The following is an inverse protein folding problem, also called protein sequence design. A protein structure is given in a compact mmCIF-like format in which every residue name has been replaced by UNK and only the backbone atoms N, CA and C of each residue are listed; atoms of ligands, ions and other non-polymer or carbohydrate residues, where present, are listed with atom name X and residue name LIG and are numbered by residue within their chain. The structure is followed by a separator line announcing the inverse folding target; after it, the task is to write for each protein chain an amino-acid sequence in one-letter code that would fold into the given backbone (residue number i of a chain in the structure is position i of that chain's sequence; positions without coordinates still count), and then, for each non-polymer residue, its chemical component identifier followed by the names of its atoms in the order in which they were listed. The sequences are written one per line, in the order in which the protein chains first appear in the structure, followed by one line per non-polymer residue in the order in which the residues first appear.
data_IF_938851718468
#
_entry.id   IF_938851718468
#
_cell.length_a   1.000
_cell.length_b   1.000
_cell.length_c   1.000
_cell.angle_alpha   90.00
_cell.angle_beta   90.00
_cell.angle_gamma   90.00
#
_symmetry.space_group_name_H-M   'P 1'
#
loop_
_entity.id
_entity.type
_entity.pdbx_description
1 polymer ?
#
# COMPACT_ATOMS: atom_id res chain seq x y z
N UNK A 1 26.00 1.09 -18.09
CA UNK A 1 24.91 1.13 -19.18
C UNK A 1 24.62 -0.93 -19.21
N UNK A 2 24.19 -1.86 -19.26
CA UNK A 2 23.57 -2.79 -19.44
C UNK A 2 23.73 -3.54 -21.31
N UNK A 3 24.26 -4.12 -21.70
CA UNK A 3 24.41 -4.74 -23.07
C UNK A 3 22.95 -5.04 -23.45
N UNK A 4 22.22 -5.35 -23.08
CA UNK A 4 20.64 -5.78 -23.38
C UNK A 4 19.57 -4.91 -23.32
N UNK A 5 19.82 -3.65 -22.31
CA UNK A 5 19.01 -2.56 -22.45
C UNK A 5 18.04 -1.63 -23.57
N UNK A 6 17.01 -2.01 -23.22
CA UNK A 6 16.02 -1.82 -24.39
C UNK A 6 15.12 -3.13 -25.32
N UNK A 7 16.28 -3.98 -25.04
CA UNK A 7 15.47 -5.80 -25.32
C UNK A 7 14.27 -6.06 -24.64
N UNK A 8 13.62 -7.03 -25.02
CA UNK A 8 12.88 -7.90 -23.78
C UNK A 8 13.11 -8.76 -23.21
N UNK A 9 12.63 -9.18 -22.09
CA UNK A 9 13.00 -10.01 -20.94
C UNK A 9 13.14 -11.47 -21.95
N UNK A 10 14.12 -11.69 -21.13
CA UNK A 10 14.04 -13.56 -21.73
C UNK A 10 13.83 -14.28 -20.51
N UNK A 11 13.48 -15.69 -20.49
CA UNK A 11 12.87 -16.80 -19.63
C UNK A 11 14.55 -16.38 -18.22
N UNK A 12 15.10 -16.47 -18.72
CA UNK A 12 16.22 -16.21 -17.30
C UNK A 12 16.47 -15.01 -16.75
N UNK A 13 15.84 -14.16 -17.14
CA UNK A 13 15.97 -13.01 -16.31
C UNK A 13 14.50 -12.86 -15.69
N UNK A 14 13.73 -13.86 -15.89
CA UNK A 14 12.55 -14.11 -14.59
C UNK A 14 12.49 -14.92 -13.36
N UNK A 15 11.78 -13.93 -12.60
CA UNK A 15 12.05 -14.52 -11.46
C UNK A 15 11.59 -16.35 -11.08
N UNK A 16 11.46 -16.72 -9.75
CA UNK A 16 11.36 -18.12 -9.21
C UNK A 16 10.04 -17.57 -8.19
N UNK A 17 8.27 -17.73 -9.24
CA UNK A 17 7.80 -17.06 -8.14
C UNK A 17 6.91 -18.22 -6.83
N UNK A 18 7.55 -18.82 -7.12
CA UNK A 18 7.14 -19.83 -5.98
C UNK A 18 8.45 -19.55 -4.93
N UNK A 19 9.67 -19.84 -5.31
CA UNK A 19 10.64 -19.29 -4.23
C UNK A 19 10.05 -18.20 -3.47
N UNK A 20 9.72 -17.09 -4.23
CA UNK A 20 9.72 -15.40 -3.82
C UNK A 20 8.60 -15.48 -2.93
N UNK A 21 7.43 -16.17 -2.96
CA UNK A 21 6.66 -16.23 -2.10
C UNK A 21 6.57 -17.13 -1.03
N UNK A 22 7.37 -18.23 -1.32
CA UNK A 22 7.72 -19.15 -0.29
C UNK A 22 8.47 -18.84 0.92
N UNK A 23 9.74 -17.93 0.58
CA UNK A 23 10.50 -17.18 1.35
C UNK A 23 9.75 -16.37 2.36
N UNK A 24 8.85 -15.36 1.63
CA UNK A 24 7.99 -14.33 2.20
C UNK A 24 7.49 -14.95 3.73
N UNK A 25 7.11 -16.22 3.94
CA UNK A 25 6.36 -17.10 5.19
C UNK A 25 7.59 -17.73 5.48
N UNK A 26 8.38 -18.07 5.14
CA UNK A 26 9.27 -19.27 6.13
C UNK A 26 10.80 -18.18 6.50
N UNK A 27 11.06 -17.51 6.07
CA UNK A 27 12.25 -16.64 6.50
C UNK A 27 11.97 -15.35 7.31
N UNK A 28 12.59 -15.62 8.65
CA UNK A 28 12.53 -14.80 9.95
C UNK A 28 13.48 -13.83 9.47
N UNK A 29 13.19 -12.30 9.58
CA UNK A 29 14.54 -11.57 9.32
C UNK A 29 15.33 -11.39 10.87
N UNK A 30 16.42 -11.31 10.51
CA UNK A 30 17.46 -11.29 11.82
C UNK A 30 17.61 -9.32 12.06
N UNK A 31 16.53 -8.79 12.87
CA UNK A 31 17.05 -7.96 13.33
C UNK A 31 18.05 -7.02 13.78
N UNK A 32 19.32 -7.95 14.15
CA UNK A 32 20.58 -7.69 14.52
C UNK A 32 21.22 -7.66 12.64
N UNK A 33 21.00 -7.80 12.07
CA UNK A 33 21.14 -7.59 10.61
C UNK A 33 20.62 -6.52 10.16
N UNK A 34 21.24 -5.25 9.69
CA UNK A 34 21.15 -3.61 8.94
C UNK A 34 20.35 -4.31 7.66
N UNK A 35 20.78 -5.33 7.10
CA UNK A 35 19.92 -5.68 5.82
C UNK A 35 18.77 -6.15 5.86
N UNK A 36 18.12 -6.55 7.16
CA UNK A 36 17.35 -7.57 7.26
C UNK A 36 16.25 -6.95 8.13
N UNK A 37 16.88 -5.28 8.84
CA UNK A 37 15.78 -4.45 9.26
C UNK A 37 14.56 -3.52 8.43
N UNK A 38 13.62 -3.11 9.17
CA UNK A 38 12.50 -2.72 8.65
C UNK A 38 13.28 -1.17 8.47
N UNK A 39 13.12 -0.75 7.17
CA UNK A 39 13.90 0.80 6.98
C UNK A 39 12.74 1.11 6.28
N UNK A 40 12.10 2.09 7.29
CA UNK A 40 10.30 2.63 6.93
C UNK A 40 10.59 3.96 6.60
N UNK A 41 11.19 4.44 5.24
CA UNK A 41 11.19 5.78 4.79
C UNK A 41 10.01 6.58 4.39
N UNK A 42 10.76 7.79 3.67
CA UNK A 42 9.31 8.47 3.50
C UNK A 42 8.41 7.94 1.79
N UNK A 43 9.29 6.78 1.05
CA UNK A 43 8.36 5.70 0.15
C UNK A 43 8.16 4.44 1.27
N UNK A 44 7.96 4.47 2.43
CA UNK A 44 7.83 3.46 2.84
C UNK A 44 9.02 2.37 3.07
N UNK A 45 9.30 1.06 3.34
CA UNK A 45 9.79 -0.16 3.62
C UNK A 45 9.93 -1.09 2.30
N UNK A 46 10.98 -1.58 1.76
CA UNK A 46 11.08 -2.03 0.82
C UNK A 46 12.33 -2.91 0.51
N UNK A 47 11.92 -4.12 0.28
CA UNK A 47 12.89 -5.44 -0.37
C UNK A 47 12.55 -6.07 -1.11
N UNK A 48 12.92 -7.78 -0.65
CA UNK A 48 12.86 -8.71 -1.46
C UNK A 48 12.90 -9.90 -0.31
N UNK A 49 11.88 -10.88 -0.55
CA UNK A 49 11.69 -12.06 0.43
C UNK A 49 13.01 -13.10 0.66
N UNK A 50 13.58 -13.36 -0.67
CA UNK A 50 14.68 -13.73 -1.08
C UNK A 50 15.78 -13.74 0.47
N UNK A 51 16.37 -12.39 0.23
CA UNK A 51 17.46 -11.81 1.11
C UNK A 51 16.76 -11.82 3.07
N UNK A 52 15.33 -11.72 3.12
CA UNK A 52 15.36 -11.69 4.53
C UNK A 52 14.75 -9.89 4.98
N UNK A 53 14.84 -9.10 3.52
CA UNK A 53 14.03 -7.63 3.51
C UNK A 53 12.81 -7.28 3.33
N UNK A 54 11.76 -8.63 3.36
CA UNK A 54 10.39 -8.16 3.24
C UNK A 54 9.74 -9.34 2.68
N UNK A 55 9.33 -10.00 4.45
CA UNK A 55 8.92 -11.11 4.78
C UNK A 55 7.62 -10.68 5.73
N UNK A 56 7.26 -12.03 6.13
CA UNK A 56 5.37 -11.79 6.64
C UNK A 56 6.10 -10.85 8.36
N UNK A 57 7.00 -11.08 8.67
CA UNK A 57 7.18 -10.49 10.21
C UNK A 57 7.60 -8.88 10.11
N UNK A 58 8.13 -8.58 8.82
CA UNK A 58 8.26 -6.94 8.85
C UNK A 58 6.90 -6.41 8.71
N UNK A 59 6.00 -7.36 7.57
CA UNK A 59 4.30 -6.68 7.29
C UNK A 59 3.79 -6.69 8.89
N UNK A 60 3.93 -7.58 9.16
CA UNK A 60 2.74 -7.67 10.76
C UNK A 60 3.49 -6.96 11.73
N UNK A 61 5.04 -6.90 11.95
CA UNK A 61 5.12 -5.87 12.65
C UNK A 61 5.15 -4.34 12.00
N UNK A 62 4.93 -3.46 11.22
CA UNK A 62 4.95 -2.64 10.33
C UNK A 62 3.39 -2.28 10.41
N UNK A 63 2.54 -3.19 10.04
CA UNK A 63 1.12 -2.67 10.38
C UNK A 63 0.98 -2.59 11.65
N UNK A 64 1.43 -3.55 12.74
CA UNK A 64 0.97 -3.15 14.03
C UNK A 64 1.86 -1.60 14.95
N UNK A 65 2.68 -1.40 14.21
CA UNK A 65 3.13 0.14 14.56
C UNK A 65 2.34 1.11 13.91
N UNK A 66 1.82 0.88 12.92
CA UNK A 66 1.09 2.16 11.80
C UNK A 66 -0.63 1.96 12.74
N UNK A 67 -0.92 0.87 13.31
CA UNK A 67 -2.04 1.03 14.21
C UNK A 67 -1.90 1.75 15.22
N UNK A 68 -0.86 1.45 16.09
CA UNK A 68 -0.06 2.11 17.06
C UNK A 68 0.24 3.38 17.23
N UNK A 69 0.66 4.10 15.91
CA UNK A 69 1.12 5.56 15.46
C UNK A 69 -0.38 6.21 15.38
N UNK A 70 -1.26 5.55 14.20
CA UNK A 70 -2.40 6.36 13.93
C UNK A 70 -3.21 7.11 14.97
N UNK A 71 -3.44 5.43 16.49
CA UNK A 71 -3.68 6.04 17.62
C UNK A 71 -3.56 6.96 18.33
N UNK A 72 -1.91 7.00 18.01
CA UNK A 72 -0.79 8.09 19.16
C UNK A 72 -1.82 9.64 18.96
N UNK A 73 -1.54 9.53 17.54
CA UNK A 73 -1.94 10.84 16.25
C UNK A 73 -3.49 10.75 16.29
N UNK A 74 -4.60 10.93 16.94
CA UNK A 74 -6.02 10.39 17.11
C UNK A 74 -6.82 10.79 15.52
N UNK A 75 -6.09 9.40 14.84
CA UNK A 75 -6.63 8.95 13.95
C UNK A 75 -7.29 7.72 13.83
N UNK A 76 -8.70 7.87 14.02
CA UNK A 76 -9.64 6.92 14.11
C UNK A 76 -11.11 6.78 13.06
N UNK A 77 -10.46 7.65 12.01
CA UNK A 77 -11.50 6.84 10.59
C UNK A 77 -11.31 5.88 10.05
N UNK A 78 -11.74 5.75 8.61
CA UNK A 78 -11.32 4.34 7.81
C UNK A 78 -9.63 4.60 7.35
N UNK A 79 -9.39 3.54 7.38
CA UNK A 79 -8.43 3.11 6.44
C UNK A 79 -8.08 3.07 5.31
N UNK A 80 -7.91 3.16 4.48
CA UNK A 80 -7.55 2.93 3.09
C UNK A 80 -6.65 2.21 2.51
N UNK A 81 -6.57 0.63 1.72
CA UNK A 81 -5.56 -0.09 1.53
C UNK A 81 -5.43 -0.08 0.37
N UNK A 82 -4.73 0.37 -0.71
CA UNK A 82 -4.41 -0.71 -2.00
C UNK A 82 -3.24 -1.20 -2.34
N UNK A 83 -3.45 -1.77 -2.94
CA UNK A 83 -1.88 -3.10 -4.01
C UNK A 83 -2.02 -2.85 -5.33
N UNK A 84 -0.53 -2.87 -5.00
CA UNK A 84 -0.07 -3.16 -6.60
C UNK A 84 -0.10 -4.20 -7.33
N UNK A 85 0.82 -4.73 -8.55
CA UNK A 85 0.30 -5.99 -9.01
C UNK A 85 2.00 -6.89 -8.84
N UNK A 86 2.82 -6.30 -7.95
CA UNK A 86 4.06 -7.03 -7.70
C UNK A 86 3.45 -8.14 -6.92
N UNK A 87 4.69 -9.50 -6.92
CA UNK A 87 4.14 -10.61 -6.41
C UNK A 87 4.12 -10.65 -4.67
N UNK A 88 5.13 -9.91 -4.15
CA UNK A 88 4.99 -9.80 -2.72
C UNK A 88 3.52 -8.85 -2.43
N UNK A 89 3.00 -8.39 -3.02
CA UNK A 89 1.75 -6.88 -2.61
C UNK A 89 0.87 -8.10 -2.53
N UNK A 90 0.53 -9.08 -2.74
CA UNK A 90 -0.79 -9.87 -2.76
C UNK A 90 -0.39 -10.35 -1.03
N UNK A 91 0.50 -11.30 -0.91
CA UNK A 91 0.92 -11.58 1.05
C UNK A 91 0.73 -10.47 1.66
N UNK A 92 1.64 -9.25 1.88
CA UNK A 92 1.46 -7.91 2.35
C UNK A 92 0.22 -7.78 2.63
N UNK A 93 -0.65 -7.75 1.41
CA UNK A 93 -1.65 -7.00 2.07
C UNK A 93 -2.79 -8.54 3.31
N UNK A 94 -2.61 -9.47 2.59
CA UNK A 94 -3.20 -10.20 3.64
C UNK A 94 -2.96 -9.83 4.78
N UNK A 95 -1.26 -10.33 5.26
CA UNK A 95 -0.74 -9.66 6.72
C UNK A 95 -1.45 -8.56 7.59
N UNK A 96 -1.38 -7.51 6.54
CA UNK A 96 -1.96 -5.99 6.82
C UNK A 96 -3.43 -6.44 7.19
N UNK A 97 -3.84 -6.88 6.36
CA UNK A 97 -5.75 -7.14 6.62
C UNK A 97 -6.11 -7.77 7.97
N UNK A 98 -4.95 -9.02 8.60
CA UNK A 98 -5.15 -9.90 9.69
C UNK A 98 -4.96 -9.03 11.22
N UNK A 99 -3.90 -8.25 10.89
CA UNK A 99 -3.61 -7.37 12.01
C UNK A 99 -4.64 -6.05 12.10
N UNK A 100 -4.94 -5.24 11.25
CA UNK A 100 -6.36 -4.57 10.93
C UNK A 100 -7.05 -4.73 11.53
N UNK A 101 -7.89 -5.53 11.27
CA UNK A 101 -9.13 -6.26 11.47
C UNK A 101 -8.87 -6.73 13.08
N UNK A 102 -8.04 -7.23 13.31
CA UNK A 102 -7.55 -7.69 14.90
C UNK A 102 -7.39 -6.99 15.73
N UNK A 103 -6.70 -5.33 15.23
CA UNK A 103 -7.04 -4.55 16.08
C UNK A 103 -8.55 -3.54 15.98
N UNK A 104 -9.47 -4.02 15.16
CA UNK A 104 -10.81 -3.64 15.49
C UNK A 104 -10.69 -2.13 14.47
N UNK A 105 -9.64 -1.71 13.04
CA UNK A 105 -9.30 -0.59 12.53
C UNK A 105 -10.47 -1.00 10.90
N UNK A 106 -11.25 0.16 10.94
CA UNK A 106 -11.80 0.14 9.88
C UNK A 106 -11.38 0.62 8.54
N UNK A 107 -11.48 -0.60 7.68
CA UNK A 107 -10.69 -0.81 6.65
C UNK A 107 -11.56 -0.58 5.38
N UNK A 108 -10.92 0.19 4.29
CA UNK A 108 -11.52 -0.18 3.13
C UNK A 108 -10.53 -0.02 2.19
N UNK A 109 -10.59 -1.35 1.84
CA UNK A 109 -10.58 -2.48 0.57
C UNK A 109 -10.98 -1.95 -0.85
N UNK A 110 -10.33 -2.58 -2.05
CA UNK A 110 -11.44 -2.36 -3.36
C UNK A 110 -11.93 -3.02 -3.71
N UNK A 111 -13.13 -2.43 -3.70
CA UNK A 111 -14.59 -3.05 -4.21
C UNK A 111 -14.88 -4.05 -5.49
N UNK A 112 -13.51 -4.15 -6.20
CA UNK A 112 -13.38 -5.45 -7.23
C UNK A 112 -12.63 -6.20 -7.11
N UNK A 113 -11.97 -6.16 -5.63
CA UNK A 113 -11.01 -6.94 -5.33
C UNK A 113 -10.01 -6.56 -6.56
N UNK A 114 -9.21 -5.32 -7.17
CA UNK A 114 -8.58 -5.25 -8.12
C UNK A 114 -7.15 -4.65 -7.18
N UNK A 115 -6.50 -3.70 -8.44
CA UNK A 115 -5.07 -2.80 -8.05
C UNK A 115 -5.74 -1.76 -7.83
N UNK A 116 -4.72 -1.04 -6.75
CA UNK A 116 -5.36 0.46 -6.60
C UNK A 116 -4.00 1.41 -6.99
N UNK A 117 -3.91 2.04 -8.07
CA UNK A 117 -3.05 3.36 -7.78
C UNK A 117 -2.53 3.99 -6.83
N UNK A 118 -1.30 4.60 -6.29
CA UNK A 118 -1.10 5.08 -5.48
C UNK A 118 -1.97 6.31 -5.29
N UNK A 119 -2.12 7.17 -6.16
CA UNK A 119 -3.26 8.57 -6.34
C UNK A 119 -4.81 8.17 -6.00
N UNK A 120 -5.11 7.09 -6.36
CA UNK A 120 -6.56 6.49 -6.03
C UNK A 120 -6.68 6.37 -4.55
N UNK A 121 -5.51 5.77 -3.59
CA UNK A 121 -5.49 5.95 -2.32
C UNK A 121 -5.70 7.53 -1.58
N UNK A 122 -4.54 8.13 -2.07
CA UNK A 122 -4.35 9.48 -2.10
C UNK A 122 -5.70 10.24 -2.10
N UNK A 123 -6.45 10.00 -2.93
CA UNK A 123 -7.49 10.72 -3.41
C UNK A 123 -8.70 10.00 -2.41
N UNK A 124 -8.73 8.97 -1.71
CA UNK A 124 -10.07 8.50 -1.02
C UNK A 124 -9.86 9.23 0.01
N UNK A 125 -8.47 9.35 0.49
CA UNK A 125 -7.87 10.01 2.11
C UNK A 125 -8.52 11.22 2.03
N UNK A 126 -8.29 12.30 0.89
CA UNK A 126 -8.52 13.47 0.76
C UNK A 126 -9.76 13.96 0.77
N UNK A 127 -10.73 13.33 0.09
CA UNK A 127 -12.01 12.99 -0.67
C UNK A 127 -13.12 12.80 1.13
N UNK A 128 -12.48 11.75 2.32
CA UNK A 128 -13.06 11.24 3.35
C UNK A 128 -12.61 12.45 4.13
N UNK A 129 -11.72 13.25 4.15
CA UNK A 129 -11.09 14.59 5.34
C UNK A 129 -11.78 15.59 4.31
N UNK A 130 -12.66 15.74 3.43
CA UNK A 130 -13.11 17.05 2.94
C UNK A 130 -12.92 17.56 1.95
N UNK A 131 -11.92 16.98 0.58
CA UNK A 131 -11.77 17.45 -0.43
C UNK A 131 -13.02 17.50 -1.36
N UNK A 132 -13.53 18.45 -2.01
CA UNK A 132 -14.48 18.92 -2.95
C UNK A 132 -15.86 19.57 -2.04
N UNK A 133 -15.57 19.26 -0.60
CA UNK A 133 -16.34 20.28 0.29
C UNK A 133 -15.89 21.94 0.45
N UNK A 134 -17.10 22.74 0.65
CA UNK A 134 -16.39 23.83 1.02
C UNK A 134 -15.83 24.25 2.30
N UNK A 135 -15.55 22.96 3.28
CA UNK A 135 -14.72 23.27 4.20
C UNK A 135 -13.72 22.90 3.93
N UNK A 136 -13.12 22.55 3.02
CA UNK A 136 -11.66 21.99 2.63
C UNK A 136 -11.34 20.23 3.33
N UNK A 137 -10.44 20.16 3.08
CA UNK A 137 -9.22 18.92 3.62
C UNK A 137 -9.27 19.20 5.00
N UNK A 138 -9.41 18.60 5.98
CA UNK A 138 -9.48 18.15 7.73
C UNK A 138 -7.76 17.96 7.28
N UNK A 139 -7.40 18.18 8.92
CA UNK A 139 -6.18 17.04 9.16
C UNK A 139 -5.98 17.14 10.72
N UNK A 140 -6.78 17.33 11.33
CA UNK A 140 -7.10 17.42 12.57
C UNK A 140 -8.84 17.34 13.04
N UNK A 141 -9.08 16.55 14.44
CA UNK A 141 -10.22 16.16 14.65
C UNK A 141 -10.40 14.73 15.31
N UNK A 142 -12.18 14.17 15.00
CA UNK A 142 -12.14 13.18 15.22
C UNK A 142 -12.41 13.25 13.41
N UNK A 143 -12.63 11.18 12.87
CA UNK A 143 -12.81 10.69 11.97
C UNK A 143 -11.76 10.74 10.70
N UNK A 144 -10.68 10.91 11.38
CA UNK A 144 -9.97 11.48 10.13
C UNK A 144 -9.71 10.00 9.62
N UNK A 145 -9.43 10.10 7.98
CA UNK A 145 -8.68 9.40 7.42
C UNK A 145 -7.55 8.78 6.87
N UNK A 146 -6.76 8.00 6.83
CA UNK A 146 -5.23 7.34 6.20
C UNK A 146 -5.49 6.47 5.72
N UNK A 147 -3.78 5.58 4.88
CA UNK A 147 -3.96 4.65 4.47
C UNK A 147 -2.65 4.14 3.81
N UNK A 148 -2.83 2.56 3.46
CA UNK A 148 -1.61 2.03 3.41
C UNK A 148 -1.87 1.50 1.94
N UNK A 149 -0.44 1.38 1.05
CA UNK A 149 -0.64 1.74 0.14
C UNK A 149 0.66 0.30 -0.01
N UNK A 150 0.55 -0.96 -0.70
CA UNK A 150 1.56 -2.06 -1.02
C UNK A 150 2.23 -2.11 -2.28
N UNK A 151 3.04 -1.41 -2.50
CA UNK A 151 4.16 -1.55 -3.92
C UNK A 151 4.97 -0.73 -3.26
N UNK A 152 6.32 -1.40 -4.07
CA UNK A 152 7.71 -1.27 -4.82
C UNK A 152 7.75 -0.09 -5.49
N UNK A 153 7.07 0.70 -6.16
CA UNK A 153 7.32 1.18 -7.66
C UNK A 153 7.23 0.54 -8.19
N UNK A 154 8.46 0.89 -8.90
CA UNK A 154 8.81 0.92 -9.94
C UNK A 154 10.13 -0.58 -10.64
N UNK A 155 10.55 -0.83 -8.98
CA UNK A 155 11.37 -1.87 -8.27
C UNK A 155 11.20 -3.51 -9.33
N UNK A 156 12.30 -4.38 -9.31
CA UNK A 156 12.17 -5.50 -9.67
C UNK A 156 11.17 -6.23 -9.01
N UNK A 157 10.45 -7.24 -10.08
CA UNK A 157 9.30 -8.11 -9.75
C UNK A 157 9.53 -8.99 -8.33
N UNK A 158 10.84 -9.29 -8.13
CA UNK A 158 11.10 -9.91 -6.41
C UNK A 158 11.01 -9.05 -5.52
N UNK A 159 10.94 -7.94 -5.70
CA UNK A 159 10.82 -7.02 -4.79
C UNK A 159 9.29 -7.07 -4.03
N UNK A 160 9.03 -6.23 -2.79
CA UNK A 160 7.75 -5.77 -2.34
C UNK A 160 8.08 -4.52 -1.45
N UNK A 161 6.55 -3.82 -1.36
CA UNK A 161 7.07 -2.25 -0.57
C UNK A 161 5.97 -2.08 0.12
N UNK A 162 6.02 -1.55 0.71
CA UNK A 162 5.06 -1.14 2.11
C UNK A 162 4.95 0.56 3.02
N UNK A 163 3.90 1.25 2.62
CA UNK A 163 4.40 2.77 2.62
C UNK A 163 2.62 3.20 3.30
N UNK A 164 3.03 3.65 4.68
CA UNK A 164 2.10 4.80 5.08
C UNK A 164 1.43 6.19 4.49
N UNK A 165 0.26 6.59 4.06
CA UNK A 165 -0.11 8.08 3.91
C UNK A 165 -0.97 8.27 4.74
N UNK A 166 -0.76 9.75 5.52
CA UNK A 166 -1.47 10.12 7.02
C UNK A 166 -2.36 10.94 6.30
N UNK A 167 -3.12 11.81 7.18
CA UNK A 167 -4.90 12.21 6.87
C UNK A 167 -4.44 13.57 5.54
N UNK A 168 -3.42 14.25 5.38
CA UNK A 168 -3.03 14.71 4.24
C UNK A 168 -3.44 13.97 2.93
N UNK A 169 -3.45 13.22 2.99
CA UNK A 169 -3.23 12.20 1.49
C UNK A 169 -2.16 11.67 1.00
N UNK A 170 -0.73 12.48 1.39
CA UNK A 170 0.50 12.24 1.08
C UNK A 170 1.15 11.06 1.73
N UNK A 171 2.63 11.12 0.71
CA UNK A 171 3.57 10.50 1.45
C UNK A 171 3.74 10.92 3.15
N UNK A 172 3.90 9.82 3.94
CA UNK A 172 4.42 10.04 5.10
C UNK A 172 6.05 10.96 5.47
N UNK A 173 5.89 11.89 6.32
CA UNK A 173 6.84 12.46 6.61
C UNK A 173 7.65 12.08 7.89
N UNK A 174 9.47 12.12 7.86
CA UNK A 174 10.10 11.71 8.33
C UNK A 174 10.02 11.35 10.46
N UNK A 175 8.65 12.10 10.82
CA UNK A 175 8.36 11.87 12.25
C UNK A 175 7.47 10.49 12.24
N UNK A 176 6.48 10.62 11.62
CA UNK A 176 5.33 9.28 11.56
C UNK A 176 6.65 7.61 11.02
N UNK A 177 7.27 8.29 9.90
CA UNK A 177 8.26 7.33 9.33
C UNK A 177 9.13 6.64 10.19
N UNK A 178 10.04 7.93 10.73
CA UNK A 178 11.00 7.35 12.13
C UNK A 178 10.12 6.51 12.80
N UNK A 179 9.37 7.29 13.54
CA UNK A 179 8.26 6.72 14.51
C UNK A 179 8.54 4.76 13.81
N UNK A 180 7.60 4.73 13.16
CA UNK A 180 6.95 3.43 12.61
C UNK A 180 8.04 2.82 12.66
N UNK A 181 8.72 3.14 11.76
CA UNK A 181 10.58 2.06 11.43
C UNK A 181 11.12 1.39 13.16
N UNK A 182 10.94 2.54 13.61
CA UNK A 182 12.02 1.87 14.89
C UNK A 182 11.12 0.93 16.14
N UNK A 183 9.36 1.56 16.01
CA UNK A 183 8.40 0.59 16.49
C UNK A 183 8.51 -0.91 15.83
N UNK A 184 8.09 -0.86 14.75
CA UNK A 184 8.50 -2.04 14.04
C UNK A 184 9.61 -2.68 14.39
N UNK A 185 10.51 -2.51 14.12
CA UNK A 185 12.07 -3.32 14.58
C UNK A 185 11.74 -3.59 16.14
N UNK A 186 10.92 -2.89 17.14
CA UNK A 186 10.94 -3.14 18.69
C UNK A 186 10.24 -4.59 18.83
N UNK A 187 9.08 -4.35 17.35
CA UNK A 187 7.88 -5.20 17.57
C UNK A 187 8.52 -6.78 16.98
N UNK A 188 9.92 -6.90 16.34
CA UNK A 188 10.36 -7.83 15.33
C UNK A 188 10.96 -8.40 16.57
N UNK A 189 11.81 -7.79 17.16
CA UNK A 189 12.89 -7.96 18.44
C UNK A 189 12.12 -8.58 19.51
N UNK A 190 10.88 -8.00 19.56
CA UNK A 190 10.05 -9.09 20.84
C UNK A 190 9.41 -10.22 20.49
N UNK A 191 9.47 -10.84 19.49
CA UNK A 191 8.67 -11.58 18.76
C UNK A 191 7.36 -11.76 18.29
N UNK A 192 7.68 -11.06 17.12
CA UNK A 192 6.41 -10.72 15.79
C UNK A 192 5.46 -11.45 15.64
N UNK A 193 5.39 -13.13 16.16
CA UNK A 193 4.40 -13.88 16.32
C UNK A 193 3.58 -13.44 17.08
N UNK A 194 3.66 -13.05 18.30
CA UNK A 194 2.71 -12.04 19.51
C UNK A 194 1.96 -11.24 18.99
N UNK A 195 1.99 -10.88 18.14
CA UNK A 195 1.17 -9.82 17.24
C UNK A 195 -0.32 -10.58 16.77
N UNK A 196 -1.33 -9.26 17.69
CA UNK A 196 -2.95 -10.03 17.54
C UNK A 196 -3.07 -10.14 15.72
N UNK A 197 -3.32 -11.11 15.46
CA UNK A 197 -3.89 -11.39 14.26
C UNK A 197 -5.54 -12.30 13.87
N UNK A 198 -6.16 -12.51 13.05
CA UNK A 198 -7.81 -12.98 12.99
C UNK A 198 -6.85 -13.46 11.52
N UNK A 199 -8.01 -15.39 11.30
CA UNK A 199 -7.55 -15.29 9.76
C UNK A 199 -8.06 -14.76 9.19
N UNK A 200 -7.51 -14.03 7.63
CA UNK A 200 -7.63 -13.60 6.69
C UNK A 200 -8.98 -13.64 6.14
N UNK A 201 -10.00 -15.01 6.63
CA UNK A 201 -11.46 -14.62 5.95
C UNK A 201 -12.07 -14.41 7.16
N UNK A 202 -11.85 -13.90 8.66
CA UNK A 202 -12.46 -13.26 9.45
C UNK A 202 -12.15 -11.80 9.27
N UNK A 203 -10.93 -11.25 8.87
CA UNK A 203 -10.84 -10.24 8.69
C UNK A 203 -11.43 -9.82 7.98
N UNK A 204 -11.68 -10.47 6.64
CA UNK A 204 -12.44 -9.80 5.82
C UNK A 204 -14.23 -10.00 5.86
N UNK A 205 -14.37 -10.97 6.52
CA UNK A 205 -16.20 -11.02 7.03
C UNK A 205 -15.83 -10.23 8.63
N UNK A 206 -15.23 -9.58 9.07
CA UNK A 206 -15.68 -8.50 10.04
C UNK A 206 -16.47 -6.86 9.69
N UNK A 207 -17.14 -6.71 10.72
CA UNK A 207 -17.64 -5.66 10.52
C UNK A 207 -17.59 -4.41 9.98
N UNK A 208 -15.26 -4.28 10.56
CA UNK A 208 -14.74 -3.44 10.25
C UNK A 208 -14.25 -3.17 9.06
N UNK A 209 -14.82 -4.37 8.31
CA UNK A 209 -13.80 -3.87 7.08
C UNK A 209 -15.26 -3.95 5.58
N UNK A 210 -15.11 -2.63 5.18
CA UNK A 210 -15.71 -2.90 3.97
C UNK A 210 -14.99 -2.17 2.61
N UNK A 211 -15.98 -2.20 1.25
CA UNK A 211 -15.75 -1.68 0.25
C UNK A 211 -15.48 -0.69 -0.27
N UNK A 212 -14.44 0.03 -1.09
CA UNK A 212 -14.51 1.28 -1.64
C UNK A 212 -14.16 1.11 -3.19
N UNK A 213 -15.01 2.33 -4.09
CA UNK A 213 -14.98 1.70 -5.20
C UNK A 213 -13.95 2.61 -5.63
N UNK A 214 -12.71 2.69 -5.65
CA UNK A 214 -11.14 3.32 -5.87
C UNK A 214 -11.37 3.55 -7.28
N UNK A 215 -11.55 2.96 -8.44
CA UNK A 215 -11.69 3.14 -9.96
C UNK A 215 -12.69 4.10 -10.23
N UNK A 216 -13.88 4.05 -9.80
CA UNK A 216 -14.90 4.72 -9.77
C UNK A 216 -14.94 6.07 -9.32
N UNK A 217 -14.50 6.13 -8.36
CA UNK A 217 -14.24 7.53 -7.63
C UNK A 217 -13.28 8.21 -8.00
N UNK A 218 -12.04 7.79 -8.46
CA UNK A 218 -11.05 8.84 -8.79
C UNK A 218 -11.52 9.15 -10.39
N UNK A 219 -11.72 7.97 -11.19
CA UNK A 219 -12.10 8.44 -12.73
C UNK A 219 -13.13 9.68 -13.29
N UNK A 220 -14.28 9.40 -11.84
CA UNK A 220 -15.46 10.60 -12.43
C UNK A 220 -14.80 11.61 -11.27
N UNK A 221 -14.00 11.65 -10.51
CA UNK A 221 -13.14 13.09 -10.61
C UNK A 221 -12.12 13.89 -11.23
N UNK A 222 -11.25 13.24 -11.96
CA UNK A 222 -10.92 13.74 -12.97
C UNK A 222 -11.21 14.67 -13.82
N UNK A 223 -12.57 15.09 -13.95
CA UNK A 223 -12.98 16.06 -14.41
C UNK A 223 -13.05 17.21 -13.84
N UNK A 224 -12.84 17.30 -12.42
CA UNK A 224 -12.70 18.23 -11.15
C UNK A 224 -10.99 18.89 -11.59
N UNK A 225 -10.30 17.74 -12.10
CA UNK A 225 -8.74 18.16 -12.53
C UNK A 225 -8.26 18.36 -13.75
N UNK A 226 -8.87 17.75 -14.82
CA UNK A 226 -8.59 18.07 -15.98
C UNK A 226 -9.84 18.67 -16.91
N UNK A 227 -9.56 19.14 -17.56
CA UNK A 227 -10.62 19.69 -18.67
C UNK A 227 -10.59 18.48 -20.01
N UNK A 228 -11.88 17.58 -19.45
CA UNK A 228 -11.72 16.35 -20.49
C UNK A 228 -12.17 16.93 -21.88
N UNK A 229 -13.26 17.82 -21.74
CA UNK A 229 -13.63 18.23 -23.20
C UNK A 229 -12.80 19.31 -23.95
N UNK A 230 -11.78 20.11 -23.51
CA UNK A 230 -10.69 20.21 -24.27
C UNK A 230 -10.24 19.47 -25.47
N UNK A 231 -9.78 18.20 -24.05
CA UNK A 231 -9.01 17.18 -25.02
C UNK A 231 -9.97 16.51 -25.96
N UNK A 232 -10.84 16.09 -25.70
CA UNK A 232 -11.79 15.25 -26.55
C UNK A 232 -12.30 16.42 -27.89
N UNK A 233 -12.39 17.29 -27.65
CA UNK A 233 -12.46 18.85 -28.83
C UNK A 233 -11.17 18.49 -29.57
N UNK A 234 -10.03 18.29 -29.23
CA UNK A 234 -8.79 18.15 -30.08
C UNK A 234 -8.80 17.33 -30.99
N UNK A 235 -9.23 16.00 -30.57
CA UNK A 235 -9.25 14.90 -31.81
C UNK A 235 -7.88 14.38 -31.60
N UNK A 236 -7.18 14.23 -29.96
CA UNK A 236 -5.87 13.56 -29.96
C UNK A 236 -5.88 12.33 -30.39
N UNK A 237 -4.82 11.46 -30.41
CA UNK A 237 -5.05 9.86 -30.60
C UNK A 237 -4.09 9.83 -29.53
N UNK A 238 -4.45 9.72 -28.19
CA UNK A 238 -4.36 8.45 -27.24
C UNK A 238 -4.01 7.30 -27.30
N UNK A 239 -2.53 6.84 -26.91
CA UNK A 239 -1.87 5.41 -26.56
C UNK A 239 -1.78 5.08 -25.43
N UNK A 240 -1.74 3.96 -24.29
CA UNK A 240 -1.41 4.24 -22.82
C UNK A 240 -0.66 2.73 -22.91
N UNK A 241 0.23 2.81 -22.59
CA UNK A 241 0.62 1.10 -21.98
C UNK A 241 0.72 1.43 -20.37
N UNK A 242 -0.53 0.57 -19.62
CA UNK A 242 -0.10 0.47 -18.27
C UNK A 242 1.10 -0.17 -17.96
N UNK A 243 2.18 -0.99 -18.22
CA UNK A 243 3.09 -1.86 -18.56
C UNK A 243 2.69 -2.59 -17.37
N UNK A 244 1.77 -3.49 -17.30
CA UNK A 244 1.18 -4.10 -16.20
C UNK A 244 1.16 -3.98 -14.46
N UNK A 245 0.93 -2.34 -14.42
CA UNK A 245 0.63 -1.73 -12.98
C UNK A 245 -0.86 -1.64 -12.75
N UNK A 246 -0.83 -1.05 -12.12
CA UNK A 246 -2.36 -0.96 -11.05
C UNK A 246 -3.50 -0.19 -11.56
N UNK A 247 -2.94 0.62 -12.68
CA UNK A 247 -3.97 1.70 -13.23
C UNK A 247 -3.91 0.80 -14.69
N UNK A 248 -3.92 -0.82 -14.87
CA UNK A 248 -4.66 -0.82 -16.16
C UNK A 248 -5.80 -0.65 -16.33
N UNK A 249 -6.74 -1.07 -14.99
CA UNK A 249 -8.42 -1.35 -15.21
C UNK A 249 -8.57 0.65 -15.31
N UNK A 250 -8.12 1.77 -14.84
CA UNK A 250 -8.17 2.70 -14.86
C UNK A 250 -7.85 3.48 -16.23
N UNK A 251 -6.65 2.88 -17.11
CA UNK A 251 -6.86 3.63 -18.48
C UNK A 251 -8.09 2.48 -19.61
N UNK A 252 -8.74 1.67 -18.96
CA UNK A 252 -9.62 0.92 -19.34
C UNK A 252 -11.01 1.57 -19.46
N UNK A 253 -10.93 2.30 -18.02
CA UNK A 253 -12.36 2.99 -18.11
C UNK A 253 -12.49 4.99 -18.27
N UNK A 254 -11.16 5.08 -18.56
CA UNK A 254 -10.56 6.69 -19.06
C UNK A 254 -11.13 6.70 -20.38
#
# INVERSE_FOLDING_TARGET
MHERAGQLAQPQDLIDVDKVVSAYYDIVPDVEDPGQKVAFGTSGHRGTSLNGAFNEAHIVATTQAIVEYRREQGVDGPLFMGRDTHLLSEPAWKSAMEVLAANGVEVRIDARDGYTPTPAVSQAILRANGAGTSGGVVTSGPGLADGIVITPSHNPPQDGGFKYNPPHGGPADTDATGWIQDRANELIAAGWEKISRVSLESALGAPTTGKHDFLSSYVEDLANVINLDEIKAAGVRIGADPLGGASVDYWGEI
#
